data_IF_621981315064
#
_entry.id   IF_621981315064
#
_cell.length_a   1.000
_cell.length_b   1.000
_cell.length_c   1.000
_cell.angle_alpha   90.00
_cell.angle_beta   90.00
_cell.angle_gamma   90.00
#
_symmetry.space_group_name_H-M   'P 1'
#
loop_
_entity.id
_entity.type
_entity.pdbx_description
1 polymer ?
#
# COMPACT_ATOMS: atom_id res chain seq x y z
N UNK A 1 6.99 16.76 47.64
CA UNK A 1 7.28 15.25 47.38
C UNK A 1 6.84 15.34 45.64
N UNK A 2 7.97 15.10 44.73
CA UNK A 2 7.70 15.38 43.70
C UNK A 2 6.93 13.93 42.96
N UNK A 3 5.78 13.96 42.83
CA UNK A 3 4.94 12.49 42.19
C UNK A 3 5.32 12.27 41.04
N UNK A 4 6.58 11.26 41.14
CA UNK A 4 6.61 10.01 39.90
C UNK A 4 5.83 9.49 39.08
N UNK A 5 4.95 9.94 37.76
CA UNK A 5 3.93 9.13 37.37
C UNK A 5 4.97 8.28 35.84
N UNK A 6 4.04 6.78 36.22
CA UNK A 6 4.87 5.80 35.21
C UNK A 6 4.04 5.70 34.25
N UNK A 7 4.83 5.51 33.02
CA UNK A 7 4.32 5.23 32.04
C UNK A 7 4.18 3.55 31.37
N UNK A 8 3.39 3.42 31.66
CA UNK A 8 3.20 1.58 31.09
C UNK A 8 3.57 0.84 30.05
N UNK A 9 4.77 1.87 29.51
CA UNK A 9 5.53 1.15 28.04
C UNK A 9 6.84 0.63 28.22
N UNK A 10 7.28 -0.53 27.73
CA UNK A 10 8.50 -1.09 27.39
C UNK A 10 9.16 -1.12 26.15
N UNK A 11 9.55 0.43 25.89
CA UNK A 11 10.62 0.95 24.61
C UNK A 11 11.45 -0.52 24.40
N UNK A 12 11.21 -1.53 23.12
CA UNK A 12 12.52 -2.44 22.73
C UNK A 12 13.25 -1.47 22.08
N UNK A 13 14.71 -1.88 21.95
CA UNK A 13 16.12 -1.35 21.54
C UNK A 13 16.06 -0.29 20.42
N UNK A 14 15.13 -0.39 19.19
CA UNK A 14 15.20 0.73 18.46
C UNK A 14 13.71 1.87 18.64
N UNK A 15 13.29 1.58 19.33
CA UNK A 15 12.22 2.53 20.14
C UNK A 15 13.03 3.18 21.01
N UNK A 16 14.12 2.80 22.08
CA UNK A 16 15.11 3.45 22.70
C UNK A 16 15.48 4.50 22.25
N UNK A 17 16.28 4.17 21.51
CA UNK A 17 17.29 5.21 20.24
C UNK A 17 16.15 6.26 19.60
N UNK A 18 15.15 5.99 19.57
CA UNK A 18 14.08 6.97 18.55
C UNK A 18 14.13 8.27 20.18
N UNK A 19 13.72 7.74 21.41
CA UNK A 19 13.20 8.04 22.64
C UNK A 19 14.28 9.06 22.65
N UNK A 20 15.70 8.78 23.40
CA UNK A 20 16.88 9.14 23.88
C UNK A 20 17.32 10.37 22.71
N UNK A 21 17.28 10.45 21.63
CA UNK A 21 17.70 11.35 20.57
C UNK A 21 17.13 12.63 20.55
N UNK A 22 17.96 13.94 20.94
CA UNK A 22 17.57 15.30 21.36
C UNK A 22 17.44 16.08 20.17
N UNK A 23 17.65 15.29 19.02
CA UNK A 23 17.35 16.45 17.85
C UNK A 23 16.01 16.93 17.38
N UNK A 24 16.30 18.00 17.09
CA UNK A 24 14.75 18.69 16.92
C UNK A 24 13.79 18.25 15.88
N UNK A 25 14.76 18.09 14.43
CA UNK A 25 13.49 16.66 13.67
C UNK A 25 13.92 15.55 13.47
N UNK A 26 13.02 14.47 14.03
CA UNK A 26 12.83 13.01 14.03
C UNK A 26 12.30 12.60 13.20
N UNK A 27 12.86 11.45 12.16
CA UNK A 27 12.43 10.53 11.24
C UNK A 27 12.73 9.12 11.28
N UNK A 28 11.63 8.46 12.22
CA UNK A 28 11.29 7.05 12.18
C UNK A 28 10.57 6.54 11.16
N UNK A 29 11.61 5.68 10.35
CA UNK A 29 11.13 4.88 9.00
C UNK A 29 11.06 3.55 9.32
N UNK A 30 10.17 3.14 9.50
CA UNK A 30 9.77 1.43 9.72
C UNK A 30 9.21 0.53 8.97
N UNK A 31 9.60 -1.02 8.80
CA UNK A 31 8.14 -1.82 8.28
C UNK A 31 7.26 -1.45 9.05
N UNK A 32 6.38 -2.62 8.72
CA UNK A 32 4.89 -2.94 9.09
C UNK A 32 5.15 -4.16 10.76
N UNK A 33 4.03 -3.81 11.27
CA UNK A 33 4.37 -4.06 13.00
C UNK A 33 5.47 -4.02 13.85
N UNK A 34 6.53 -3.00 13.26
CA UNK A 34 7.74 -2.52 13.71
C UNK A 34 7.10 -1.70 15.35
N UNK A 35 5.99 -1.14 15.61
CA UNK A 35 5.42 -0.72 16.59
C UNK A 35 5.73 0.78 16.89
N UNK A 36 5.92 1.83 15.44
CA UNK A 36 5.99 2.68 15.11
C UNK A 36 5.02 3.78 15.66
N UNK A 37 3.29 3.58 15.88
CA UNK A 37 2.45 5.10 16.01
C UNK A 37 2.74 4.60 17.35
N UNK A 38 2.54 2.96 18.53
CA UNK A 38 2.58 3.10 19.63
C UNK A 38 4.21 3.88 20.44
N UNK A 39 4.94 3.88 19.21
CA UNK A 39 6.39 4.29 19.94
C UNK A 39 6.17 5.89 19.79
N UNK A 40 5.16 6.14 18.74
CA UNK A 40 5.25 8.14 18.57
C UNK A 40 4.17 8.14 19.43
N UNK A 41 2.88 7.39 19.82
CA UNK A 41 2.06 8.26 21.42
C UNK A 41 2.85 8.07 22.17
N UNK A 42 4.03 7.35 22.70
CA UNK A 42 4.50 7.59 23.84
C UNK A 42 5.72 8.50 23.62
N UNK A 43 5.92 8.53 22.83
CA UNK A 43 7.17 9.83 22.79
C UNK A 43 6.61 11.14 22.70
N UNK A 44 5.12 11.39 22.12
CA UNK A 44 3.90 12.28 22.23
C UNK A 44 4.30 12.71 23.79
N UNK A 45 3.35 11.79 24.16
CA UNK A 45 3.06 12.21 25.88
C UNK A 45 4.21 12.55 26.69
N UNK A 46 5.40 12.05 26.11
CA UNK A 46 6.82 12.53 26.95
C UNK A 46 7.19 14.03 26.84
N UNK A 47 7.05 13.90 24.98
CA UNK A 47 7.37 15.53 24.57
C UNK A 47 6.54 16.43 25.39
N UNK A 48 5.03 16.12 25.11
CA UNK A 48 4.55 17.13 25.63
C UNK A 48 4.91 17.26 27.23
N UNK A 49 4.92 16.42 27.76
CA UNK A 49 5.06 16.88 29.20
C UNK A 49 6.85 17.55 29.81
N UNK A 50 7.50 17.10 28.71
CA UNK A 50 8.84 17.54 28.96
C UNK A 50 9.09 19.15 28.34
N UNK A 51 8.43 19.46 27.31
CA UNK A 51 8.25 20.99 26.77
C UNK A 51 7.71 21.50 27.01
N UNK A 52 6.54 21.28 27.91
CA UNK A 52 5.65 22.19 28.95
C UNK A 52 6.25 22.39 30.55
N UNK A 53 7.10 21.90 30.93
CA UNK A 53 7.53 22.14 32.27
C UNK A 53 8.39 23.57 32.02
N UNK A 54 7.83 24.35 33.33
CA UNK A 54 8.05 25.78 33.62
C UNK A 54 7.14 26.59 33.30
N UNK A 55 5.47 26.09 32.23
CA UNK A 55 5.14 26.88 30.86
C UNK A 55 3.72 26.92 31.31
N UNK A 56 3.70 26.54 32.75
CA UNK A 56 2.03 25.85 33.33
C UNK A 56 1.09 27.19 33.42
N UNK A 57 1.64 28.57 33.17
CA UNK A 57 0.96 29.95 33.15
C UNK A 57 0.56 30.03 32.00
N UNK A 58 1.32 29.81 30.84
CA UNK A 58 1.23 30.13 29.19
C UNK A 58 0.25 28.88 29.02
N UNK A 59 1.00 27.66 28.69
CA UNK A 59 0.61 26.25 28.38
C UNK A 59 1.13 26.43 27.28
N UNK A 60 0.62 24.89 26.67
CA UNK A 60 1.83 24.42 25.18
C UNK A 60 0.68 23.88 24.69
N UNK A 61 0.93 24.02 23.08
CA UNK A 61 0.19 23.18 22.31
C UNK A 61 1.12 22.02 21.65
N UNK A 62 0.72 20.82 21.27
CA UNK A 62 1.07 19.95 20.58
C UNK A 62 -0.15 19.22 19.83
N UNK A 63 0.64 19.16 18.33
CA UNK A 63 -0.11 18.35 17.68
C UNK A 63 -0.08 17.18 16.93
N UNK A 64 -1.23 15.97 17.09
CA UNK A 64 -0.67 14.64 16.87
C UNK A 64 -1.29 14.26 15.05
N UNK A 65 -1.05 14.45 14.08
CA UNK A 65 -1.13 14.73 12.66
C UNK A 65 -0.88 13.34 11.94
N UNK A 66 -2.31 12.73 11.66
CA UNK A 66 -1.96 11.56 10.72
C UNK A 66 -2.66 11.90 9.07
N UNK A 67 -2.59 11.26 8.16
CA UNK A 67 -3.08 11.67 6.59
C UNK A 67 -4.58 11.33 5.99
N UNK A 68 -5.68 11.03 7.27
CA UNK A 68 -6.83 11.17 7.27
C UNK A 68 -7.62 11.14 8.47
N UNK A 69 -8.73 11.39 8.75
CA UNK A 69 -9.88 11.48 9.87
C UNK A 69 -9.55 9.76 10.47
N UNK A 70 -9.64 9.07 9.68
CA UNK A 70 -9.76 7.62 10.17
C UNK A 70 -8.31 7.18 10.38
N UNK A 71 -7.41 7.55 9.90
CA UNK A 71 -6.05 7.61 10.45
C UNK A 71 -5.78 8.08 12.14
N UNK A 72 -6.21 9.45 12.27
CA UNK A 72 -6.31 9.77 13.52
C UNK A 72 -6.50 8.88 14.95
N UNK A 73 -7.94 8.39 14.60
CA UNK A 73 -8.66 7.14 15.30
C UNK A 73 -7.37 6.09 15.77
N UNK A 74 -6.34 5.76 15.30
CA UNK A 74 -5.42 4.94 15.79
C UNK A 74 -4.54 5.83 16.75
N UNK A 75 -4.17 7.37 16.46
CA UNK A 75 -3.00 8.23 17.21
C UNK A 75 -4.08 8.57 18.50
N UNK A 76 -5.07 8.59 18.48
CA UNK A 76 -6.28 8.91 19.93
C UNK A 76 -5.97 7.27 20.51
N UNK A 77 -6.25 6.24 19.95
CA UNK A 77 -6.58 5.10 20.93
C UNK A 77 -5.08 4.74 21.40
N UNK A 78 -3.97 4.81 20.69
CA UNK A 78 -3.02 4.30 21.43
C UNK A 78 -2.24 5.64 22.41
N UNK A 79 -2.93 6.68 22.46
CA UNK A 79 -2.68 7.61 23.47
C UNK A 79 -3.13 7.50 24.43
N UNK A 80 -4.46 7.14 24.24
CA UNK A 80 -5.27 6.52 25.57
C UNK A 80 -4.99 5.69 26.46
N UNK A 81 -4.49 4.37 25.50
CA UNK A 81 -3.89 3.30 26.03
C UNK A 81 -3.17 3.56 27.12
N UNK A 82 -2.06 4.36 26.57
CA UNK A 82 -0.73 4.80 27.60
C UNK A 82 -0.86 5.94 28.16
N UNK A 83 -1.08 6.99 27.99
CA UNK A 83 -1.59 8.30 28.60
C UNK A 83 -2.03 8.25 30.32
N UNK A 84 -1.41 8.29 31.34
CA UNK A 84 -1.39 8.18 32.85
C UNK A 84 -3.40 8.91 32.90
N UNK A 85 -4.10 8.34 33.07
CA UNK A 85 -4.84 9.16 33.33
C UNK A 85 -5.11 10.26 34.54
N UNK A 86 -4.08 10.46 35.29
CA UNK A 86 -3.80 11.44 36.49
C UNK A 86 -3.24 12.45 35.63
N UNK A 87 -2.93 12.25 34.65
CA UNK A 87 -2.17 13.70 33.61
C UNK A 87 -3.17 14.29 32.91
N UNK A 88 -5.01 13.49 32.73
CA UNK A 88 -5.68 14.22 31.75
C UNK A 88 -6.29 15.42 33.03
N UNK A 89 -6.56 16.44 32.07
CA UNK A 89 -7.48 16.94 32.81
C UNK A 89 -9.00 17.38 32.58
N UNK A 90 -9.37 17.23 30.64
CA UNK A 90 -10.49 17.50 30.29
C UNK A 90 -9.75 16.43 28.79
N UNK A 91 -11.18 16.25 28.48
CA UNK A 91 -11.13 15.57 26.95
C UNK A 91 -12.46 16.01 26.30
N UNK A 92 -12.24 16.46 24.97
CA UNK A 92 -13.02 17.12 24.24
C UNK A 92 -13.17 15.87 22.96
N UNK A 93 -14.21 14.85 23.09
CA UNK A 93 -13.88 14.13 21.78
C UNK A 93 -14.45 14.60 20.46
N UNK A 94 -15.44 15.05 20.59
CA UNK A 94 -15.71 15.86 19.25
C UNK A 94 -15.01 16.49 18.22
N UNK A 95 -14.06 17.42 19.31
CA UNK A 95 -13.05 18.33 18.52
C UNK A 95 -11.32 17.62 18.81
N UNK A 96 -11.57 16.42 19.02
CA UNK A 96 -10.14 15.53 19.11
C UNK A 96 -9.67 16.23 19.84
N UNK A 97 -9.77 16.80 21.04
CA UNK A 97 -8.75 17.62 21.92
C UNK A 97 -8.83 17.09 23.23
N UNK A 98 -7.64 17.34 23.79
CA UNK A 98 -7.13 16.62 25.55
C UNK A 98 -6.49 17.75 25.60
N UNK A 99 -6.81 18.43 27.03
CA UNK A 99 -6.01 18.84 27.84
C UNK A 99 -5.69 17.96 29.14
N UNK A 100 -4.74 18.32 28.98
CA UNK A 100 -3.64 17.86 29.80
C UNK A 100 -3.04 18.99 31.13
N UNK A 101 -3.33 18.46 32.46
CA UNK A 101 -2.30 19.30 33.75
C UNK A 101 -1.62 20.33 33.23
N UNK A 102 -1.50 21.76 33.79
CA UNK A 102 -0.14 22.49 33.57
C UNK A 102 -0.39 23.13 31.84
N UNK A 103 -1.71 23.05 31.56
CA UNK A 103 -2.38 23.67 30.02
C UNK A 103 -1.49 23.30 28.99
N UNK A 104 -1.47 21.95 29.09
CA UNK A 104 -0.84 21.15 27.65
C UNK A 104 -1.89 20.48 26.97
N UNK A 105 -1.90 21.47 26.18
CA UNK A 105 -3.48 21.31 25.06
C UNK A 105 -2.50 20.00 23.65
N UNK A 106 -3.25 19.07 23.19
CA UNK A 106 -3.28 18.17 22.46
C UNK A 106 -4.43 18.15 21.69
N UNK A 107 -3.81 18.31 20.33
CA UNK A 107 -5.26 18.26 18.96
C UNK A 107 -4.73 16.91 18.45
N UNK A 108 -5.55 16.31 17.92
CA UNK A 108 -5.27 15.54 17.02
C UNK A 108 -6.00 15.66 15.92
N UNK A 109 -5.53 15.81 14.49
CA UNK A 109 -5.50 16.38 13.15
C UNK A 109 -5.16 15.78 12.30
N UNK A 110 -6.64 15.78 11.01
CA UNK A 110 -6.15 15.42 9.41
C UNK A 110 -5.33 16.15 9.03
N UNK A 111 -4.46 15.86 7.68
CA UNK A 111 -3.28 16.46 7.19
C UNK A 111 -4.24 16.85 5.49
N UNK A 112 -5.65 15.67 5.20
CA UNK A 112 -6.79 16.11 4.48
C UNK A 112 -7.30 17.12 5.01
N UNK A 113 -7.41 18.18 5.71
CA UNK A 113 -7.86 19.40 5.69
C UNK A 113 -6.77 20.54 6.36
N UNK A 114 -5.73 20.48 5.12
CA UNK A 114 -5.00 21.69 5.54
C UNK A 114 -5.06 23.47 6.26
N UNK A 115 -5.89 23.54 6.14
CA UNK A 115 -6.40 25.36 6.90
C UNK A 115 -6.88 24.60 8.03
N UNK A 116 -6.90 23.44 8.78
CA UNK A 116 -7.25 23.46 10.28
C UNK A 116 -5.76 23.41 10.86
N UNK A 117 -4.49 23.11 10.09
CA UNK A 117 -3.18 22.86 10.86
C UNK A 117 -2.68 24.37 10.90
N UNK A 118 -3.03 25.36 10.35
CA UNK A 118 -2.73 27.05 9.76
C UNK A 118 -2.80 27.95 11.65
N UNK A 119 -3.44 26.98 12.80
CA UNK A 119 -4.37 28.32 13.44
C UNK A 119 -3.60 28.52 14.49
N UNK A 120 -2.30 28.26 15.11
CA UNK A 120 -1.84 28.70 15.59
C UNK A 120 -0.65 27.43 16.17
N UNK A 121 0.89 27.93 17.13
CA UNK A 121 2.19 28.07 17.41
C UNK A 121 1.70 26.65 17.84
N UNK A 122 3.03 25.61 17.84
CA UNK A 122 2.78 24.51 18.00
C UNK A 122 4.01 24.21 18.44
N UNK A 123 4.27 23.36 19.77
CA UNK A 123 5.55 23.20 20.80
C UNK A 123 5.71 21.54 20.49
N UNK A 124 5.43 20.88 20.39
CA UNK A 124 5.52 19.11 19.98
C UNK A 124 4.08 19.16 18.73
N UNK A 125 5.12 18.70 17.51
CA UNK A 125 4.14 17.41 16.73
C UNK A 125 4.70 16.37 16.48
N UNK A 126 3.95 15.54 16.43
CA UNK A 126 4.00 14.04 15.92
C UNK A 126 3.31 13.69 14.56
N UNK A 127 3.72 13.65 13.70
CA UNK A 127 3.03 13.34 12.30
C UNK A 127 3.37 11.87 12.36
N UNK A 128 1.84 10.99 12.15
CA UNK A 128 1.86 9.11 11.74
C UNK A 128 1.72 9.28 10.74
N UNK A 129 2.64 8.14 10.05
CA UNK A 129 2.26 7.78 8.80
C UNK A 129 2.52 9.01 7.22
N UNK A 130 4.11 9.80 8.09
CA UNK A 130 4.16 11.05 7.35
C UNK A 130 4.63 10.67 6.16
N UNK A 131 4.64 9.64 5.36
CA UNK A 131 5.33 9.54 3.86
C UNK A 131 4.38 9.45 3.14
N UNK A 132 2.83 9.38 3.73
CA UNK A 132 1.68 9.76 3.06
C UNK A 132 1.10 10.97 3.09
N UNK A 133 1.37 12.10 3.90
CA UNK A 133 0.80 13.17 3.91
C UNK A 133 1.19 14.08 2.60
N UNK A 134 0.65 15.14 2.14
CA UNK A 134 1.06 15.85 1.33
C UNK A 134 1.92 16.91 1.22
N UNK A 135 2.72 17.20 0.59
CA UNK A 135 4.07 18.20 1.22
C UNK A 135 3.81 19.77 1.15
N UNK A 136 2.80 20.22 1.02
CA UNK A 136 1.95 21.06 1.46
C UNK A 136 1.98 21.38 2.83
N UNK A 137 0.90 20.38 3.49
CA UNK A 137 0.91 20.38 4.63
C UNK A 137 1.79 20.29 5.80
N UNK A 138 3.06 20.01 5.24
CA UNK A 138 4.28 20.07 6.27
C UNK A 138 5.26 21.13 5.45
N UNK A 139 5.54 21.47 4.80
CA UNK A 139 6.04 22.94 3.83
C UNK A 139 5.27 24.63 4.32
N UNK A 140 3.83 24.35 4.30
CA UNK A 140 3.16 25.43 4.15
C UNK A 140 2.55 25.76 5.62
N UNK A 141 1.94 24.73 6.53
CA UNK A 141 1.07 24.44 7.44
C UNK A 141 1.96 24.25 8.69
N UNK A 142 2.12 22.66 9.00
CA UNK A 142 2.59 22.67 9.74
C UNK A 142 4.54 23.22 10.30
N UNK A 143 5.37 22.75 9.22
CA UNK A 143 6.83 23.55 9.25
C UNK A 143 6.46 24.92 9.91
N UNK A 144 6.55 25.88 9.17
CA UNK A 144 6.10 27.13 9.78
C UNK A 144 5.12 27.36 11.30
N UNK A 145 4.34 26.60 11.73
CA UNK A 145 3.79 26.68 13.23
C UNK A 145 4.90 25.82 13.97
N UNK A 146 5.67 25.74 13.74
CA UNK A 146 6.88 25.08 14.81
C UNK A 146 8.17 26.59 15.16
N UNK A 147 7.95 27.73 14.31
CA UNK A 147 8.83 28.41 14.27
C UNK A 147 8.66 29.62 15.78
N UNK A 148 7.71 29.75 16.02
CA UNK A 148 7.47 30.91 17.07
C UNK A 148 7.78 29.99 18.47
N UNK A 149 7.81 28.62 18.66
CA UNK A 149 7.40 28.15 19.91
C UNK A 149 9.18 27.35 19.83
N UNK A 150 10.27 27.54 18.96
CA UNK A 150 10.91 26.98 18.70
C UNK A 150 10.56 24.93 18.80
N UNK A 151 9.32 24.72 18.23
CA UNK A 151 8.55 23.69 18.52
C UNK A 151 9.67 22.55 18.06
N UNK A 152 9.45 21.41 18.44
CA UNK A 152 10.40 19.99 17.91
C UNK A 152 9.15 19.42 17.26
N UNK A 153 9.64 18.40 16.40
CA UNK A 153 8.67 17.63 15.36
C UNK A 153 8.95 16.09 15.44
N UNK A 154 8.28 14.99 15.16
CA UNK A 154 8.62 13.70 15.27
C UNK A 154 7.64 12.95 14.15
N UNK A 155 8.00 11.99 13.22
CA UNK A 155 7.48 11.53 12.17
C UNK A 155 7.88 9.75 12.15
N UNK A 156 6.58 9.40 12.16
CA UNK A 156 6.57 7.88 12.51
C UNK A 156 6.02 7.52 10.94
N UNK A 157 6.52 6.35 9.98
CA UNK A 157 6.15 6.15 8.84
C UNK A 157 6.59 4.80 7.89
N UNK A 158 6.12 4.41 7.05
CA UNK A 158 6.34 3.68 6.14
C UNK A 158 6.91 4.24 5.14
N UNK A 159 8.19 3.80 4.13
CA UNK A 159 8.72 4.83 3.42
C UNK A 159 7.56 4.38 2.22
N UNK A 160 7.81 5.81 1.08
CA UNK A 160 7.15 5.61 -0.04
C UNK A 160 7.89 6.52 -0.88
N UNK A 161 8.54 5.91 -2.02
CA UNK A 161 9.20 6.65 -3.08
C UNK A 161 10.29 7.82 -2.63
N UNK A 162 10.87 8.50 -3.46
CA UNK A 162 11.63 9.62 -2.99
C UNK A 162 11.20 11.07 -3.15
N UNK A 163 9.88 10.83 -2.04
CA UNK A 163 8.61 12.25 -1.41
C UNK A 163 9.81 12.78 -0.50
N UNK A 164 8.93 14.17 -0.45
CA UNK A 164 9.54 15.41 1.32
C UNK A 164 9.52 14.50 2.40
N UNK A 165 9.07 13.31 2.34
CA UNK A 165 9.79 12.34 3.76
C UNK A 165 10.46 11.58 3.90
N UNK A 166 11.06 11.19 2.23
CA UNK A 166 12.59 10.75 1.85
C UNK A 166 13.93 11.78 2.29
N UNK A 167 13.12 13.26 1.42
CA UNK A 167 13.81 14.27 2.19
C UNK A 167 14.48 15.03 2.95
N UNK A 168 13.42 14.59 4.33
CA UNK A 168 13.30 14.72 5.23
C UNK A 168 13.95 13.64 6.15
N UNK A 169 13.92 12.25 5.70
CA UNK A 169 15.09 11.64 6.45
C UNK A 169 16.46 11.63 6.26
N UNK A 170 16.90 11.84 4.66
CA UNK A 170 17.75 11.86 3.87
C UNK A 170 19.23 13.25 4.69
N UNK A 171 17.89 14.21 5.14
CA UNK A 171 18.62 15.60 6.01
C UNK A 171 18.64 14.58 7.03
N UNK A 172 18.32 14.12 7.82
CA UNK A 172 19.01 13.54 9.34
C UNK A 172 19.60 11.80 9.25
N UNK A 173 20.59 11.97 8.13
CA UNK A 173 21.52 10.87 7.51
C UNK A 173 22.69 11.67 7.53
N UNK A 174 22.81 12.87 6.89
CA UNK A 174 23.87 13.67 6.82
C UNK A 174 24.58 14.32 8.17
N UNK A 175 25.36 14.10 8.80
CA UNK A 175 25.88 15.04 9.87
C UNK A 175 26.29 16.52 9.77
N UNK A 176 25.67 17.00 8.85
CA UNK A 176 25.90 18.71 8.69
C UNK A 176 24.83 19.37 9.62
N UNK A 177 23.67 18.00 9.40
CA UNK A 177 21.99 18.71 9.76
C UNK A 177 21.94 18.62 11.29
N UNK A 178 22.89 19.17 11.99
CA UNK A 178 22.83 18.43 13.43
C UNK A 178 21.42 18.89 14.10
N UNK A 179 20.37 19.08 13.60
CA UNK A 179 19.06 19.62 14.21
C UNK A 179 18.16 18.22 13.53
N UNK A 180 18.22 17.02 12.92
CA UNK A 180 18.14 16.14 12.32
C UNK A 180 18.53 15.04 12.63
N UNK A 181 17.42 14.21 12.74
CA UNK A 181 18.03 12.63 13.05
C UNK A 181 17.16 11.63 11.98
N UNK A 182 17.25 10.77 11.53
CA UNK A 182 16.55 9.68 10.77
C UNK A 182 16.62 8.25 10.99
N UNK A 183 16.01 7.02 11.45
CA UNK A 183 16.70 6.02 11.19
C UNK A 183 15.44 5.11 10.57
N UNK A 184 15.95 3.91 9.65
CA UNK A 184 15.30 3.20 9.13
C UNK A 184 15.10 1.82 9.73
N UNK A 185 14.10 1.21 10.18
CA UNK A 185 14.26 -0.13 10.96
C UNK A 185 13.22 -1.16 10.13
N UNK A 186 13.55 -2.68 10.02
CA UNK A 186 12.82 -3.83 9.14
C UNK A 186 11.35 -3.95 10.30
N UNK A 187 10.60 -4.98 10.05
CA UNK A 187 10.01 -5.48 10.97
C UNK A 187 10.49 -6.07 11.72
N UNK A 188 11.42 -7.15 11.17
CA UNK A 188 12.23 -8.31 11.93
C UNK A 188 12.87 -7.48 13.22
N UNK A 189 13.04 -6.35 13.05
CA UNK A 189 13.99 -5.58 14.60
C UNK A 189 12.61 -5.53 15.61
N UNK A 190 11.66 -5.52 15.64
CA UNK A 190 10.70 -5.96 16.74
C UNK A 190 10.99 -7.33 17.11
N UNK A 191 11.64 -7.19 18.44
CA UNK A 191 11.99 -8.34 19.10
C UNK A 191 10.73 -9.63 19.77
N UNK A 192 9.62 -8.72 19.25
CA UNK A 192 8.18 -9.73 19.65
C UNK A 192 7.26 -10.04 18.35
N UNK A 193 8.18 -9.92 17.40
CA UNK A 193 7.70 -10.18 16.38
C UNK A 193 8.81 -12.07 15.87
N UNK A 194 7.50 -13.28 15.48
CA UNK A 194 7.65 -14.20 15.40
C UNK A 194 8.47 -14.21 14.37
N UNK A 195 9.91 -14.66 13.98
CA UNK A 195 10.65 -14.75 12.56
C UNK A 195 10.10 -15.24 11.56
N UNK A 196 9.41 -16.54 12.03
CA UNK A 196 8.76 -17.41 10.85
C UNK A 196 7.08 -16.75 10.45
N UNK A 197 6.82 -16.09 10.78
CA UNK A 197 5.12 -14.71 11.05
C UNK A 197 5.78 -14.17 9.22
N UNK A 198 6.57 -13.53 9.64
CA UNK A 198 7.67 -12.55 8.92
C UNK A 198 8.03 -13.08 7.62
N UNK A 199 8.49 -14.42 7.87
CA UNK A 199 8.83 -15.03 6.77
C UNK A 199 7.75 -15.89 5.76
N UNK A 200 6.82 -15.92 6.60
CA UNK A 200 5.29 -16.42 5.79
C UNK A 200 4.74 -15.33 5.15
N UNK A 201 4.81 -13.88 5.55
CA UNK A 201 3.98 -12.81 5.24
C UNK A 201 5.12 -12.56 3.70
N UNK A 202 6.01 -12.68 4.14
CA UNK A 202 6.70 -12.16 2.63
C UNK A 202 6.82 -13.07 1.65
N UNK A 203 6.79 -14.31 1.66
CA UNK A 203 6.32 -15.33 0.19
C UNK A 203 5.48 -14.95 -0.46
N UNK A 204 4.20 -14.20 0.58
CA UNK A 204 2.96 -13.46 0.22
C UNK A 204 2.84 -12.25 -0.66
N UNK A 205 4.06 -12.08 -0.68
CA UNK A 205 4.19 -10.47 -0.94
C UNK A 205 5.10 -10.41 -2.24
N UNK A 206 4.76 -9.64 -3.17
CA UNK A 206 6.12 -9.14 -4.74
C UNK A 206 7.17 -8.44 -3.82
N UNK A 207 8.29 -9.04 -4.73
CA UNK A 207 9.36 -8.29 -3.47
C UNK A 207 9.76 -6.78 -3.50
N UNK A 208 9.54 -6.06 -4.74
CA UNK A 208 8.86 -4.54 -4.05
C UNK A 208 8.33 -3.71 -2.87
N UNK A 209 6.96 -4.98 -2.82
CA UNK A 209 6.21 -4.65 -1.62
C UNK A 209 7.34 -5.43 -0.26
N UNK A 210 7.85 -6.27 -0.81
CA UNK A 210 8.11 -6.39 0.63
C UNK A 210 9.58 -6.05 1.31
N UNK A 211 10.44 -5.08 0.10
CA UNK A 211 11.58 -4.26 0.41
C UNK A 211 10.67 -2.96 1.07
N UNK A 212 9.74 -2.27 0.70
CA UNK A 212 9.48 -1.07 1.09
C UNK A 212 8.61 -1.40 2.73
N UNK A 213 7.38 -2.50 2.27
CA UNK A 213 6.51 -2.68 3.82
C UNK A 213 7.19 -3.65 5.10
N UNK A 214 8.44 -4.20 4.38
CA UNK A 214 9.01 -5.20 5.60
C UNK A 214 10.39 -4.69 5.90
N UNK A 215 11.19 -4.44 4.96
CA UNK A 215 12.53 -4.30 5.09
C UNK A 215 12.72 -2.59 5.43
N UNK A 216 11.55 -1.74 5.03
CA UNK A 216 11.82 -0.44 5.26
C UNK A 216 12.66 0.22 4.26
N UNK A 217 12.58 -0.08 3.13
CA UNK A 217 13.75 0.65 2.34
C UNK A 217 12.94 1.44 1.32
N UNK A 218 13.46 2.97 0.78
CA UNK A 218 13.34 3.95 -0.07
C UNK A 218 13.17 3.40 -1.08
N UNK A 219 12.34 2.87 -1.74
CA UNK A 219 12.53 2.35 -3.85
C UNK A 219 12.40 3.98 -4.63
N UNK A 220 13.18 3.63 -5.29
CA UNK A 220 13.66 4.85 -6.26
C UNK A 220 12.27 4.58 -6.96
N UNK A 221 11.54 5.65 -7.24
CA UNK A 221 10.91 6.19 -8.24
C UNK A 221 10.90 5.68 -9.82
N UNK A 222 11.76 4.54 -9.95
CA UNK A 222 11.99 3.70 -11.26
C UNK A 222 12.10 2.28 -11.05
N UNK A 223 11.11 1.70 -12.02
CA UNK A 223 10.64 1.53 -13.20
C UNK A 223 9.81 -0.01 -13.87
N UNK A 224 9.77 -0.73 -13.27
CA UNK A 224 9.00 -2.23 -13.46
C UNK A 224 8.21 -2.59 -12.47
N UNK A 225 7.38 -3.24 -12.34
CA UNK A 225 6.40 -3.99 -11.64
C UNK A 225 7.09 -5.42 -11.56
N UNK A 226 6.65 -5.84 -12.30
CA UNK A 226 7.11 -7.51 -13.09
C UNK A 226 8.73 -7.73 -13.27
N UNK A 227 9.02 -8.67 -12.27
CA UNK A 227 10.79 -9.53 -11.83
C UNK A 227 10.54 -10.11 -12.92
N UNK A 228 11.76 -10.65 -13.25
CA UNK A 228 12.06 -12.34 -13.90
C UNK A 228 10.70 -12.51 -14.98
N UNK A 229 10.69 -11.34 -15.76
CA UNK A 229 9.35 -11.73 -17.20
C UNK A 229 10.26 -13.10 -17.99
N UNK A 230 11.60 -12.49 -18.00
CA UNK A 230 12.44 -13.38 -19.03
C UNK A 230 12.64 -14.75 -18.30
N UNK A 231 12.25 -14.83 -17.44
CA UNK A 231 12.13 -16.29 -17.07
C UNK A 231 10.80 -17.23 -17.36
N UNK A 232 9.85 -16.99 -17.41
CA UNK A 232 8.30 -17.43 -17.81
C UNK A 232 8.01 -17.78 -19.09
N UNK A 233 9.29 -17.07 -20.12
CA UNK A 233 9.37 -17.06 -22.10
C UNK A 233 9.63 -18.14 -21.94
N UNK A 234 8.64 -19.23 -22.12
CA UNK A 234 9.19 -21.09 -22.52
C UNK A 234 7.64 -21.22 -23.03
N UNK A 235 7.64 -22.25 -24.03
CA UNK A 235 6.49 -23.26 -24.71
C UNK A 235 5.90 -22.47 -25.96
N UNK A 236 4.90 -22.63 -25.92
CA UNK A 236 4.28 -22.91 -26.91
C UNK A 236 2.91 -22.80 -27.41
N UNK A 237 1.88 -21.91 -27.98
CA UNK A 237 0.22 -21.92 -27.84
C UNK A 237 0.11 -23.72 -27.82
N UNK A 238 -0.76 -24.17 -27.34
CA UNK A 238 -1.56 -25.71 -27.69
C UNK A 238 -2.52 -25.45 -27.60
N UNK A 239 -3.50 -26.65 -28.16
CA UNK A 239 -4.97 -26.90 -28.13
C UNK A 239 -5.65 -27.39 -27.38
N UNK A 240 -6.78 -27.02 -27.63
CA UNK A 240 -7.88 -27.94 -26.38
C UNK A 240 -7.40 -29.05 -25.87
N UNK A 241 -7.30 -29.34 -24.65
CA UNK A 241 -7.50 -30.53 -24.16
C UNK A 241 -8.43 -30.96 -22.58
N UNK A 242 -8.99 -31.74 -23.57
CA UNK A 242 -10.24 -32.39 -22.83
C UNK A 242 -10.20 -32.84 -21.06
N UNK A 243 -9.04 -33.04 -20.70
CA UNK A 243 -8.31 -33.65 -19.38
C UNK A 243 -8.14 -32.09 -18.80
N UNK A 244 -7.78 -31.14 -19.60
CA UNK A 244 -7.07 -29.84 -18.32
C UNK A 244 -8.88 -28.91 -18.53
N UNK A 245 -8.38 -28.27 -17.39
CA UNK A 245 -9.48 -26.99 -17.44
C UNK A 245 -8.35 -25.91 -17.82
N UNK A 246 -9.64 -24.38 -18.17
CA UNK A 246 -8.92 -23.41 -18.69
C UNK A 246 -9.71 -22.03 -18.18
N UNK A 247 -8.71 -21.08 -17.99
CA UNK A 247 -9.30 -20.01 -17.50
C UNK A 247 -8.77 -18.87 -18.71
N UNK A 248 -9.85 -17.59 -18.72
CA UNK A 248 -9.40 -16.59 -20.06
C UNK A 248 -9.66 -15.39 -19.16
N UNK A 249 -8.93 -14.21 -19.38
CA UNK A 249 -8.87 -13.21 -19.14
C UNK A 249 -8.69 -12.05 -20.71
N UNK A 250 -10.27 -11.12 -20.43
CA UNK A 250 -10.46 -10.57 -21.55
C UNK A 250 -10.11 -8.83 -21.26
N UNK A 251 -9.36 -8.27 -21.58
CA UNK A 251 -8.83 -6.38 -21.47
C UNK A 251 -10.09 -6.28 -22.69
N UNK A 252 -11.09 -5.26 -22.84
CA UNK A 252 -12.09 -4.77 -23.99
C UNK A 252 -11.61 -2.89 -24.10
N UNK A 253 -10.98 -3.22 -25.31
CA UNK A 253 -10.91 -2.05 -25.40
C UNK A 253 -12.50 -0.65 -26.40
N UNK A 254 -12.62 0.31 -26.03
CA UNK A 254 -13.45 1.03 -26.98
C UNK A 254 -13.40 2.02 -27.76
N UNK A 255 -12.15 2.67 -28.08
CA UNK A 255 -11.93 3.75 -28.60
C UNK A 255 -10.53 4.03 -29.32
N UNK A 256 -9.21 3.91 -28.80
CA UNK A 256 -8.05 3.29 -29.23
C UNK A 256 -7.20 2.67 -29.04
N UNK A 257 -7.51 1.38 -27.82
CA UNK A 257 -6.72 0.22 -27.17
C UNK A 257 -7.02 -0.92 -27.85
N UNK A 258 -5.96 -2.11 -27.86
CA UNK A 258 -6.41 -3.26 -28.45
C UNK A 258 -7.56 -4.76 -27.06
N UNK A 259 -8.18 -4.54 -27.94
CA UNK A 259 -9.05 -6.26 -27.03
C UNK A 259 -7.98 -7.55 -26.96
N UNK A 260 -7.77 -7.64 -25.88
CA UNK A 260 -6.74 -8.51 -25.35
C UNK A 260 -7.20 -9.89 -24.66
N UNK A 261 -7.07 -11.49 -25.32
CA UNK A 261 -7.61 -12.26 -24.70
C UNK A 261 -6.51 -13.26 -24.70
N UNK A 262 -6.71 -13.72 -23.08
CA UNK A 262 -5.47 -14.72 -22.21
C UNK A 262 -6.23 -15.68 -22.16
N UNK A 263 -5.96 -17.38 -22.52
CA UNK A 263 -6.09 -18.55 -22.15
C UNK A 263 -5.08 -19.02 -21.04
N UNK A 264 -4.66 -19.61 -19.94
CA UNK A 264 -4.24 -19.94 -19.33
C UNK A 264 -4.74 -21.55 -18.91
N UNK A 265 -4.16 -22.42 -18.91
CA UNK A 265 -4.41 -23.61 -18.51
C UNK A 265 -4.37 -23.93 -16.81
N UNK A 266 -4.75 -25.36 -16.27
CA UNK A 266 -4.71 -25.20 -15.04
C UNK A 266 -3.28 -25.22 -14.23
N UNK A 267 -2.39 -25.52 -15.29
CA UNK A 267 -0.79 -25.34 -14.80
C UNK A 267 -0.47 -23.79 -14.77
N UNK A 268 -0.72 -23.15 -15.35
CA UNK A 268 -0.47 -21.50 -15.40
C UNK A 268 -0.05 -21.41 -16.68
N UNK A 269 0.11 -22.62 -18.16
CA UNK A 269 0.63 -21.95 -19.11
C UNK A 269 -0.07 -21.32 -20.41
N UNK A 270 0.41 -20.68 -20.45
CA UNK A 270 -0.71 -19.06 -21.97
C UNK A 270 -0.59 -20.65 -23.02
N UNK A 271 -1.83 -20.76 -23.13
CA UNK A 271 -2.27 -22.28 -24.26
C UNK A 271 -2.29 -20.99 -26.03
N UNK A 272 -3.65 -20.31 -25.45
CA UNK A 272 -4.02 -19.33 -26.47
C UNK A 272 -3.91 -17.85 -26.14
N UNK A 273 -3.37 -16.76 -27.12
CA UNK A 273 -3.43 -15.67 -26.92
C UNK A 273 -3.85 -15.19 -28.58
N UNK A 274 -4.89 -13.92 -28.27
CA UNK A 274 -5.50 -12.97 -29.25
C UNK A 274 -5.52 -11.85 -29.16
N UNK A 275 -4.63 -11.07 -29.98
CA UNK A 275 -4.58 -9.22 -29.73
C UNK A 275 -5.54 -8.50 -31.32
N UNK A 276 -6.18 -7.85 -31.01
CA UNK A 276 -7.21 -6.93 -32.28
C UNK A 276 -7.56 -5.68 -31.70
N UNK A 277 -7.70 -5.04 -32.71
CA UNK A 277 -8.04 -3.46 -32.56
C UNK A 277 -9.16 -3.51 -33.72
N UNK A 278 -10.19 -4.04 -33.38
CA UNK A 278 -11.72 -3.81 -34.03
C UNK A 278 -12.80 -3.06 -33.10
N UNK A 279 -13.61 -2.12 -33.98
CA UNK A 279 -14.67 -1.41 -33.30
C UNK A 279 -15.81 -1.48 -33.68
N UNK A 280 -15.89 -2.84 -34.17
CA UNK A 280 -17.13 -3.31 -34.44
C UNK A 280 -17.40 -4.96 -33.17
N UNK A 281 -18.50 -4.37 -32.09
CA UNK A 281 -18.95 -4.78 -30.94
C UNK A 281 -18.97 -6.86 -31.51
N UNK A 282 -19.60 -6.30 -32.53
CA UNK A 282 -20.17 -7.94 -32.90
C UNK A 282 -19.17 -8.78 -33.24
N UNK A 283 -18.46 -8.35 -33.61
CA UNK A 283 -17.09 -8.70 -34.66
C UNK A 283 -15.93 -9.27 -33.10
N UNK A 284 -15.81 -8.40 -31.92
CA UNK A 284 -14.97 -8.63 -30.83
C UNK A 284 -16.18 -9.88 -30.30
N UNK A 285 -17.30 -9.64 -30.18
CA UNK A 285 -18.30 -10.92 -29.22
C UNK A 285 -17.94 -11.95 -29.90
N UNK A 286 -18.26 -11.97 -31.26
CA UNK A 286 -17.80 -13.13 -31.59
C UNK A 286 -16.42 -14.22 -31.63
N UNK A 287 -15.52 -13.75 -31.77
CA UNK A 287 -13.75 -13.86 -31.26
C UNK A 287 -14.21 -14.33 -29.88
N UNK A 288 -14.57 -13.50 -28.65
CA UNK A 288 -14.91 -13.94 -27.75
C UNK A 288 -15.17 -15.36 -27.49
N UNK A 289 -16.37 -15.61 -28.07
CA UNK A 289 -17.00 -16.45 -27.96
C UNK A 289 -16.66 -17.59 -28.36
N UNK A 290 -16.20 -17.81 -29.67
CA UNK A 290 -15.60 -18.61 -30.26
C UNK A 290 -14.00 -19.48 -29.81
N UNK A 291 -13.59 -18.23 -29.01
CA UNK A 291 -11.92 -18.78 -28.37
C UNK A 291 -12.33 -19.06 -26.86
N UNK A 292 -13.56 -18.88 -25.97
CA UNK A 292 -13.97 -19.10 -24.58
C UNK A 292 -14.62 -20.32 -24.96
N UNK A 293 -15.28 -20.85 -26.20
CA UNK A 293 -16.24 -21.90 -26.52
C UNK A 293 -15.07 -23.14 -26.86
N UNK A 294 -13.80 -22.90 -27.60
CA UNK A 294 -12.93 -23.62 -28.21
C UNK A 294 -12.34 -24.60 -27.06
N UNK A 295 -12.02 -23.51 -25.61
CA UNK A 295 -11.58 -24.24 -24.54
C UNK A 295 -12.54 -24.45 -23.61
N UNK A 296 -13.47 -24.37 -23.60
CA UNK A 296 -14.38 -24.47 -22.98
C UNK A 296 -13.85 -23.53 -21.15
N UNK A 297 -13.96 -21.86 -21.51
CA UNK A 297 -12.52 -21.67 -20.64
C UNK A 297 -13.95 -20.39 -19.93
N UNK A 298 -13.47 -20.62 -18.20
CA UNK A 298 -14.14 -19.55 -17.59
C UNK A 298 -13.31 -17.77 -17.38
N UNK A 299 -13.99 -17.16 -18.26
CA UNK A 299 -14.10 -15.92 -18.63
C UNK A 299 -14.19 -15.04 -17.64
N UNK A 300 -13.38 -14.19 -17.24
CA UNK A 300 -13.03 -12.77 -16.72
C UNK A 300 -12.88 -11.75 -17.31
N UNK A 301 -13.89 -10.69 -16.99
CA UNK A 301 -13.35 -9.49 -18.35
C UNK A 301 -13.88 -8.41 -17.04
N UNK A 302 -13.13 -7.00 -17.25
CA UNK A 302 -13.44 -5.79 -17.21
C UNK A 302 -14.88 -5.67 -17.30
N UNK A 303 -15.81 -5.27 -15.75
CA UNK A 303 -17.02 -4.92 -15.65
C UNK A 303 -16.64 -3.71 -15.47
N UNK A 304 -16.19 -2.69 -15.58
CA UNK A 304 -16.72 -1.13 -14.88
C UNK A 304 -17.38 -0.65 -16.17
N UNK A 305 -18.65 0.28 -15.48
CA UNK A 305 -19.43 1.32 -16.40
C UNK A 305 -20.28 0.55 -17.29
N UNK A 306 -19.58 0.16 -18.61
CA UNK A 306 -20.62 -0.45 -19.50
C UNK A 306 -20.68 -2.18 -19.56
N UNK A 307 -19.44 -2.24 -18.74
CA UNK A 307 -19.48 -4.06 -18.96
C UNK A 307 -20.41 -5.06 -18.07
N UNK A 308 -21.03 -4.47 -17.58
CA UNK A 308 -22.61 -5.32 -17.19
C UNK A 308 -23.33 -5.51 -18.48
N UNK A 309 -24.17 -4.94 -19.33
CA UNK A 309 -24.68 -5.66 -20.51
C UNK A 309 -23.67 -6.84 -21.93
N UNK A 310 -22.20 -6.49 -20.84
CA UNK A 310 -21.10 -7.21 -22.31
C UNK A 310 -21.68 -8.22 -21.38
N UNK A 311 -21.02 -8.41 -20.12
CA UNK A 311 -21.41 -9.67 -19.03
C UNK A 311 -22.38 -10.82 -19.63
N UNK A 312 -23.71 -9.70 -19.52
CA UNK A 312 -25.33 -10.58 -20.02
C UNK A 312 -25.28 -10.83 -21.36
N UNK A 313 -24.76 -10.01 -22.35
CA UNK A 313 -24.52 -10.74 -23.29
C UNK A 313 -24.11 -12.00 -23.78
N UNK A 314 -22.83 -12.36 -23.25
CA UNK A 314 -21.81 -13.28 -23.35
C UNK A 314 -22.54 -14.64 -22.56
N UNK A 315 -23.33 -13.96 -21.58
CA UNK A 315 -23.64 -15.07 -20.44
C UNK A 315 -24.99 -15.78 -21.51
N UNK A 316 -25.71 -14.94 -22.20
CA UNK A 316 -26.64 -15.59 -23.54
C UNK A 316 -26.46 -16.20 -24.22
N UNK A 317 -24.53 -15.98 -24.75
CA UNK A 317 -24.19 -16.96 -25.75
C UNK A 317 -23.44 -18.46 -25.12
N UNK A 318 -24.18 -18.56 -24.27
CA UNK A 318 -23.30 -19.29 -23.15
C UNK A 318 -21.81 -19.72 -22.85
N UNK A 319 -21.54 -18.61 -22.76
CA UNK A 319 -20.03 -18.00 -22.28
C UNK A 319 -20.04 -18.48 -21.04
N UNK A 320 -18.96 -18.85 -20.02
CA UNK A 320 -19.04 -19.18 -18.30
C UNK A 320 -18.32 -17.78 -17.82
N UNK A 321 -19.22 -16.23 -18.34
CA UNK A 321 -18.38 -15.04 -17.71
C UNK A 321 -18.88 -14.61 -16.11
N UNK A 322 -17.88 -14.00 -15.92
CA UNK A 322 -17.94 -13.17 -14.71
C UNK A 322 -17.31 -11.61 -14.70
N UNK A 323 -17.85 -10.89 -14.59
CA UNK A 323 -17.40 -9.27 -14.28
C UNK A 323 -16.33 -9.19 -12.89
N UNK A 324 -15.17 -8.37 -13.62
CA UNK A 324 -14.16 -7.94 -12.67
C UNK A 324 -14.46 -6.47 -12.11
N UNK A 325 -14.60 -5.38 -11.38
CA UNK A 325 -14.90 -4.69 -10.57
C UNK A 325 -13.68 -3.64 -11.07
N UNK A 326 -12.74 -2.95 -11.58
CA UNK A 326 -11.98 -2.41 -10.94
C UNK A 326 -11.62 -0.61 -10.66
N UNK A 327 -11.19 -0.57 -9.31
CA UNK A 327 -11.17 0.23 -8.39
C UNK A 327 -9.65 0.31 -8.40
N UNK A 328 -9.06 1.47 -7.69
CA UNK A 328 -7.27 1.60 -7.52
C UNK A 328 -7.09 0.47 -6.83
N UNK A 329 -8.08 0.23 -5.68
CA UNK A 329 -7.12 -0.86 -4.53
C UNK A 329 -7.60 -2.26 -5.34
N UNK A 330 -8.43 -2.67 -6.32
CA UNK A 330 -8.75 -4.09 -6.56
C UNK A 330 -7.70 -4.26 -8.01
N UNK A 331 -7.48 -3.09 -8.93
CA UNK A 331 -6.26 -3.32 -9.73
C UNK A 331 -4.85 -3.61 -9.38
N UNK A 332 -4.69 -2.91 -7.79
CA UNK A 332 -4.04 -3.27 -7.73
C UNK A 332 -3.20 -4.69 -6.91
N UNK A 333 -4.84 -5.23 -6.38
CA UNK A 333 -4.29 -6.64 -5.96
C UNK A 333 -4.05 -7.24 -7.05
N UNK A 334 -5.01 -6.68 -8.40
CA UNK A 334 -4.98 -7.87 -9.27
C UNK A 334 -3.24 -8.23 -10.14
N UNK A 335 -2.60 -6.93 -10.21
CA UNK A 335 -1.26 -6.70 -10.49
C UNK A 335 -0.03 -7.03 -9.52
N UNK A 336 -0.55 -7.26 -8.19
CA UNK A 336 0.38 -7.68 -7.02
C UNK A 336 -0.24 -9.25 -7.23
N UNK A 337 -0.85 -9.65 -7.37
CA UNK A 337 -0.85 -11.32 -7.58
C UNK A 337 -0.55 -12.05 -8.98
N UNK A 338 -0.31 -11.00 -10.30
CA UNK A 338 0.32 -11.60 -11.20
C UNK A 338 1.88 -11.48 -11.16
N UNK A 339 2.37 -10.62 -10.38
CA UNK A 339 3.85 -9.95 -10.19
C UNK A 339 4.46 -11.46 -9.28
N UNK A 340 3.74 -12.04 -7.85
CA UNK A 340 3.71 -12.48 -7.29
C UNK A 340 4.05 -14.32 -8.18
N UNK A 341 2.91 -14.31 -8.97
CA UNK A 341 3.00 -15.62 -9.87
C UNK A 341 4.22 -15.64 -11.30
N UNK A 342 4.12 -14.33 -11.84
CA UNK A 342 5.96 -14.20 -12.19
C UNK A 342 7.23 -14.53 -11.89
N UNK A 343 7.05 -13.61 -10.41
CA UNK A 343 8.30 -14.16 -9.54
C UNK A 343 8.45 -15.20 -9.33
N UNK A 344 7.39 -16.19 -8.70
CA UNK A 344 7.31 -17.71 -8.63
C UNK A 344 7.62 -19.07 -9.57
N UNK A 345 7.54 -18.42 -10.56
CA UNK A 345 7.73 -19.06 -12.03
C UNK A 345 6.53 -19.89 -12.12
N UNK A 346 5.68 -19.73 -11.46
CA UNK A 346 3.79 -20.47 -11.75
C UNK A 346 3.26 -19.84 -13.00
N UNK A 347 3.74 -18.85 -13.63
CA UNK A 347 3.35 -18.65 -15.15
C UNK A 347 3.97 -18.75 -16.36
N UNK A 348 3.53 -19.49 -17.12
CA UNK A 348 4.65 -19.49 -18.35
C UNK A 348 3.89 -19.02 -19.41
N UNK A 349 4.74 -18.62 -20.63
CA UNK A 349 3.76 -17.37 -21.91
C UNK A 349 4.95 -17.53 -22.81
N UNK A 350 3.95 -18.53 -24.00
CA UNK A 350 5.30 -17.99 -25.14
C UNK A 350 5.72 -16.61 -25.63
N UNK A 351 6.98 -16.85 -26.61
CA UNK A 351 7.73 -16.01 -26.99
C UNK A 351 6.12 -14.97 -27.75
N UNK A 352 5.71 -14.00 -27.00
CA UNK A 352 4.50 -13.13 -27.52
C UNK A 352 5.43 -11.76 -27.63
N UNK A 353 6.41 -10.50 -28.19
CA UNK A 353 6.63 -9.38 -28.20
C UNK A 353 6.18 -8.56 -27.17
N UNK A 354 4.87 -8.20 -27.67
CA UNK A 354 3.95 -7.49 -27.62
C UNK A 354 3.74 -7.48 -25.68
N UNK A 355 3.03 -8.55 -25.29
CA UNK A 355 2.99 -9.03 -23.99
C UNK A 355 4.41 -9.03 -23.19
N UNK A 356 5.44 -9.29 -23.67
CA UNK A 356 6.31 -9.38 -23.41
C UNK A 356 7.54 -8.09 -22.92
N UNK A 357 7.04 -7.20 -23.94
CA UNK A 357 7.18 -5.33 -23.97
C UNK A 357 6.31 -4.94 -22.74
N UNK A 358 4.99 -4.76 -22.96
CA UNK A 358 4.17 -4.21 -21.90
C UNK A 358 4.43 -4.73 -20.50
N UNK A 359 4.71 -6.12 -20.38
CA UNK A 359 5.23 -6.52 -18.69
C UNK A 359 6.49 -5.74 -18.57
N UNK A 360 7.59 -5.54 -19.49
CA UNK A 360 8.44 -5.26 -18.88
C UNK A 360 8.78 -3.63 -18.29
N UNK A 361 7.50 -3.00 -19.22
CA UNK A 361 7.33 -1.58 -19.54
C UNK A 361 6.47 -1.10 -18.34
N UNK A 362 5.46 -2.15 -17.99
CA UNK A 362 4.46 -1.88 -16.77
C UNK A 362 5.38 -1.11 -15.32
N UNK A 363 4.38 -0.03 -14.92
CA UNK A 363 5.15 0.79 -13.93
C UNK A 363 4.21 1.18 -13.02
N UNK A 364 4.67 2.12 -11.96
CA UNK A 364 3.69 2.55 -10.77
C UNK A 364 4.02 3.94 -11.31
N UNK A 365 3.11 5.16 -10.77
CA UNK A 365 3.09 6.37 -10.65
C UNK A 365 2.47 6.75 -9.36
N UNK A 366 3.17 7.38 -8.71
CA UNK A 366 2.74 7.89 -7.05
C UNK A 366 1.31 9.23 -7.76
N UNK A 367 0.49 9.36 -7.22
CA UNK A 367 -0.38 10.56 -7.50
C UNK A 367 0.16 11.71 -6.52
N UNK A 368 -0.33 12.66 -6.97
CA UNK A 368 -0.27 13.96 -6.06
C UNK A 368 -0.76 14.28 -4.68
N UNK A 369 -1.21 13.52 -4.62
CA UNK A 369 -2.46 12.63 -3.32
C UNK A 369 -1.89 11.52 -2.44
N UNK A 370 -0.90 11.32 -2.96
CA UNK A 370 -0.41 10.18 -2.51
C UNK A 370 -0.80 8.87 -2.42
N UNK A 371 -1.29 8.32 -3.90
CA UNK A 371 -2.09 7.27 -4.23
C UNK A 371 -0.78 6.58 -5.61
N UNK A 372 -0.78 5.41 -5.50
CA UNK A 372 0.35 4.52 -6.29
C UNK A 372 -1.00 4.26 -7.43
N UNK A 373 -0.84 4.26 -8.62
CA UNK A 373 -1.56 4.21 -9.70
C UNK A 373 -0.03 2.91 -10.97
N UNK A 374 -0.89 1.86 -11.03
CA UNK A 374 -0.37 0.31 -11.57
C UNK A 374 -0.42 1.11 -13.36
N UNK A 375 -0.03 0.93 -14.18
CA UNK A 375 -0.02 0.97 -15.20
C UNK A 375 1.37 1.14 -15.97
N UNK A 376 0.86 1.59 -17.95
CA UNK A 376 1.98 1.62 -18.78
C UNK A 376 2.50 2.91 -18.60
N UNK A 377 3.89 3.33 -18.94
CA UNK A 377 4.40 5.16 -19.09
C UNK A 377 3.82 5.70 -19.75
N UNK A 378 3.43 6.98 -20.54
CA UNK A 378 2.90 7.74 -21.49
C UNK A 378 3.13 7.17 -22.39
N UNK A 379 2.42 6.77 -23.82
CA UNK A 379 2.25 6.71 -25.16
C UNK A 379 3.18 4.70 -25.05
N UNK A 380 2.31 3.68 -24.45
CA UNK A 380 2.60 2.72 -23.93
C UNK A 380 1.37 1.81 -23.58
N UNK A 381 0.89 0.59 -24.15
CA UNK A 381 -0.43 0.22 -23.49
C UNK A 381 0.09 -0.50 -22.45
N UNK A 382 -0.97 -0.77 -21.71
CA UNK A 382 -1.07 -1.91 -20.61
C UNK A 382 -2.23 -3.44 -21.21
N UNK A 383 -2.64 -3.50 -22.06
CA UNK A 383 -4.14 -4.45 -22.09
C UNK A 383 -3.70 -5.96 -22.14
N UNK A 384 -2.43 -6.68 -22.47
CA UNK A 384 -1.46 -7.53 -22.61
C UNK A 384 -1.26 -7.83 -21.14
N UNK A 385 -1.52 -6.78 -20.17
CA UNK A 385 -0.82 -7.19 -18.91
C UNK A 385 -2.52 -7.12 -18.21
N UNK A 386 -3.23 -6.75 -18.39
CA UNK A 386 -4.26 -6.84 -17.38
C UNK A 386 -5.68 -7.80 -18.19
N UNK A 387 -5.67 -8.06 -19.32
CA UNK A 387 -5.94 -9.46 -19.80
C UNK A 387 -4.98 -10.71 -19.05
N UNK A 388 -3.64 -10.92 -18.93
CA UNK A 388 -2.82 -11.67 -18.53
C UNK A 388 -3.28 -11.75 -16.71
N UNK A 389 -3.02 -10.38 -15.90
CA UNK A 389 -3.42 -10.40 -15.11
C UNK A 389 -5.25 -10.99 -14.79
N UNK A 390 -6.20 -10.73 -15.05
CA UNK A 390 -7.37 -11.45 -15.16
C UNK A 390 -7.57 -12.69 -15.28
N UNK A 391 -6.75 -13.38 -16.38
CA UNK A 391 -7.27 -14.61 -16.61
C UNK A 391 -5.86 -15.14 -14.99
N UNK A 392 -4.82 -14.69 -14.81
CA UNK A 392 -4.22 -15.41 -13.96
C UNK A 392 -4.80 -15.37 -12.40
N UNK A 393 -5.83 -14.12 -11.96
CA UNK A 393 -6.69 -14.20 -10.84
C UNK A 393 -7.43 -15.17 -10.70
N UNK A 394 -8.04 -15.52 -11.81
CA UNK A 394 -9.05 -16.97 -11.90
C UNK A 394 -8.36 -18.37 -11.13
N UNK A 395 -7.08 -18.76 -11.11
CA UNK A 395 -6.17 -19.72 -10.83
C UNK A 395 -6.09 -19.77 -9.78
N UNK A 396 -5.98 -18.54 -8.83
CA UNK A 396 -5.95 -18.19 -7.51
C UNK A 396 -7.24 -18.80 -6.74
N UNK A 397 -8.36 -18.69 -7.43
CA UNK A 397 -9.51 -19.32 -7.22
C UNK A 397 -10.13 -20.64 -7.20
N UNK A 398 -9.73 -21.00 -7.86
CA UNK A 398 -9.88 -22.54 -8.86
C UNK A 398 -9.14 -23.70 -7.49
N UNK A 399 -9.96 -24.25 -6.68
CA UNK A 399 -9.31 -25.26 -6.01
C UNK A 399 -8.28 -26.45 -6.33
N UNK A 400 -7.06 -26.49 -5.49
CA UNK A 400 -6.39 -27.41 -6.34
C UNK A 400 -7.30 -28.88 -6.72
N UNK A 401 -6.78 -29.29 -7.50
CA UNK A 401 -7.57 -30.48 -8.34
C UNK A 401 -7.33 -31.76 -7.41
N UNK A 402 -8.63 -32.02 -6.22
CA UNK A 402 -8.74 -32.77 -5.29
C UNK A 402 -8.18 -34.11 -5.41
N UNK A 403 -6.97 -34.03 -4.62
CA UNK A 403 -6.82 -35.88 -3.70
C UNK A 403 -8.06 -36.56 -3.65
N UNK A 404 -8.39 -37.39 -4.14
CA UNK A 404 -9.51 -38.11 -4.57
C UNK A 404 -10.55 -38.08 -3.09
N UNK A 405 -11.52 -37.29 -2.80
CA UNK A 405 -12.79 -38.26 -1.88
C UNK A 405 -12.82 -39.39 -1.58
N UNK A 406 -11.86 -40.11 -0.76
CA UNK A 406 -12.34 -41.23 -0.34
C UNK A 406 -13.32 -41.48 0.22
N UNK A 407 -14.19 -42.80 -0.72
CA UNK A 407 -15.25 -43.44 -0.36
C UNK A 407 -15.01 -43.98 1.19
N UNK A 408 -16.22 -43.67 2.23
CA UNK A 408 -16.64 -43.85 3.60
C UNK A 408 -18.00 -44.86 3.05
N UNK A 409 -18.14 -46.22 3.16
CA UNK A 409 -19.37 -47.16 3.14
C UNK A 409 -20.27 -46.47 4.16
N UNK A 410 -21.44 -46.64 4.48
CA UNK A 410 -22.33 -46.89 5.44
C UNK A 410 -22.76 -48.26 5.40
#
# INVERSE_FOLDING_TARGET
>A
MQKTILIHYKPHPGQRQFHFCPARFRVLNCGRRWGKTVCGANEFIRQMWQQGEGREKEGIVGFAVAPTYWHTQRQWSEFFNYCPAELIEEIHRADRHVLLKGKRNIWFKSADNPDSLRSQGIKVLWVDEGAQIAEEAWTLALRPALMDEKGIAFFTGTPRGHNWYFQLWTRGQDPSQKDYKSWSFPSASNPYLDPAEIAAFARDMPELAYRQEVLAEFLEDVGSVFRGVDRIVKGTFEPPNRFKQYVMGADLAKLEDFTVLCILDADGHLVAFDRFSELDWVFQRKRIVQLAQRYDARLLIDSTGVGDPICDELYRENVRVEGYKFTNATKKDLIENLSIMIENQQLTIPNIPELINELKLYGYKATASGNVQYGAPEGYHDDCVVALALAAWQLKRSPPPGIGAGFVPH
#
